data_IF_587875815345
#
_entry.id   IF_587875815345
#
_cell.length_a   1.000
_cell.length_b   1.000
_cell.length_c   1.000
_cell.angle_alpha   90.00
_cell.angle_beta   90.00
_cell.angle_gamma   90.00
#
_symmetry.space_group_name_H-M   'P 1'
#
loop_
_entity.id
_entity.type
_entity.pdbx_description
1 polymer ?
#
# COMPACT_ATOMS: atom_id res chain seq x y z
N UNK A 1 -16.43 42.52 10.60
CA UNK A 1 -15.98 41.36 11.83
C UNK A 1 -16.50 40.19 10.83
N UNK A 2 -15.42 39.59 10.71
CA UNK A 2 -15.45 37.70 10.14
C UNK A 2 -15.53 36.97 8.71
N UNK A 3 -15.02 37.03 7.77
CA UNK A 3 -14.59 36.33 6.95
C UNK A 3 -14.56 35.55 7.37
N UNK A 4 -14.56 34.07 7.30
CA UNK A 4 -13.86 32.96 7.64
C UNK A 4 -14.32 31.66 8.90
N UNK A 5 -15.30 30.95 7.34
CA UNK A 5 -16.13 29.32 8.37
C UNK A 5 -16.48 28.38 7.16
N UNK A 6 -16.55 29.02 5.81
CA UNK A 6 -16.39 28.20 4.65
C UNK A 6 -15.34 27.05 4.40
N UNK A 7 -13.68 27.65 4.39
CA UNK A 7 -12.87 26.55 4.09
C UNK A 7 -12.49 25.75 4.87
N UNK A 8 -12.90 25.61 6.57
CA UNK A 8 -12.19 24.78 7.40
C UNK A 8 -13.28 23.25 7.15
N UNK A 9 -14.27 23.06 7.07
CA UNK A 9 -14.96 21.82 6.59
C UNK A 9 -14.37 21.08 5.11
N UNK A 10 -14.61 21.60 4.30
CA UNK A 10 -13.85 20.88 3.26
C UNK A 10 -12.19 20.09 3.50
N UNK A 11 -11.52 21.37 3.91
CA UNK A 11 -10.19 20.98 4.22
C UNK A 11 -9.83 19.92 5.34
N UNK A 12 -11.16 19.85 6.68
CA UNK A 12 -10.81 18.74 7.35
C UNK A 12 -10.96 17.28 6.63
N UNK A 13 -12.64 17.34 6.31
CA UNK A 13 -13.22 16.33 4.75
C UNK A 13 -11.62 15.31 4.23
N UNK A 14 -10.82 16.27 3.62
CA UNK A 14 -9.91 15.85 2.76
C UNK A 14 -8.69 14.99 3.32
N UNK A 15 -8.48 15.77 4.47
CA UNK A 15 -7.61 15.50 5.65
C UNK A 15 -7.77 14.09 6.24
N UNK A 16 -9.34 13.73 6.46
CA UNK A 16 -9.66 12.76 6.87
C UNK A 16 -9.84 11.44 6.10
N UNK A 17 -9.89 12.21 4.28
CA UNK A 17 -9.88 11.10 3.59
C UNK A 17 -8.30 10.44 3.10
N UNK A 18 -7.23 11.21 3.46
CA UNK A 18 -6.30 10.98 3.26
C UNK A 18 -5.39 9.93 4.23
N UNK A 19 -4.68 9.55 3.61
CA UNK A 19 -4.23 8.45 4.47
C UNK A 19 -2.92 8.44 5.39
N UNK A 20 -2.14 9.31 4.68
CA UNK A 20 -1.02 9.70 5.58
C UNK A 20 -1.15 10.48 6.51
N UNK A 21 -1.89 11.26 6.76
CA UNK A 21 -2.51 12.13 8.12
C UNK A 21 -3.13 10.91 8.96
N UNK A 22 -3.97 10.33 9.01
CA UNK A 22 -4.19 8.89 9.66
C UNK A 22 -3.25 8.42 10.19
N UNK A 23 -1.95 7.84 9.04
CA UNK A 23 -1.00 7.09 9.39
C UNK A 23 0.09 7.97 10.53
N UNK A 24 0.02 8.89 10.59
CA UNK A 24 0.75 10.38 11.14
C UNK A 24 -0.06 10.06 12.64
N UNK A 25 -1.11 9.63 12.39
CA UNK A 25 -1.60 9.99 13.76
C UNK A 25 -1.79 8.21 14.52
N UNK A 26 -1.53 7.50 14.04
CA UNK A 26 -1.54 6.36 14.06
C UNK A 26 -0.65 5.41 14.82
N UNK A 27 0.61 6.13 14.04
CA UNK A 27 1.87 4.88 13.73
C UNK A 27 3.24 6.37 14.25
N UNK A 28 2.72 7.64 14.41
CA UNK A 28 3.84 8.60 14.70
C UNK A 28 4.90 8.94 12.87
N UNK A 29 5.10 9.86 13.67
CA UNK A 29 5.77 10.45 12.18
C UNK A 29 7.05 9.35 12.02
N UNK A 30 7.43 9.57 10.44
CA UNK A 30 8.86 9.00 10.02
C UNK A 30 9.93 9.80 10.28
N UNK A 31 10.57 8.67 10.81
CA UNK A 31 12.25 8.99 10.85
C UNK A 31 12.82 9.29 8.77
N UNK A 32 13.71 9.06 8.70
CA UNK A 32 14.33 9.39 7.58
C UNK A 32 14.62 7.93 6.48
N UNK A 33 15.02 6.91 7.61
CA UNK A 33 15.09 5.62 7.14
C UNK A 33 13.56 4.34 7.62
N UNK A 34 12.62 5.21 7.80
CA UNK A 34 11.65 4.48 8.05
C UNK A 34 10.01 4.91 6.94
N UNK A 35 9.35 3.61 7.15
CA UNK A 35 8.26 3.28 6.47
C UNK A 35 6.88 3.14 6.69
N UNK A 36 5.73 3.75 6.50
CA UNK A 36 4.72 2.58 6.59
C UNK A 36 4.57 1.68 5.54
N UNK A 37 4.65 0.85 6.52
CA UNK A 37 4.61 -0.48 5.77
C UNK A 37 2.88 -1.58 5.49
N UNK A 38 2.38 -1.56 5.20
CA UNK A 38 1.09 -1.54 4.64
C UNK A 38 1.11 -3.82 4.68
N UNK A 39 -0.08 -4.33 5.56
CA UNK A 39 0.58 -5.83 5.78
C UNK A 39 -0.29 -6.13 4.28
N UNK A 40 0.46 -7.13 3.93
CA UNK A 40 0.21 -7.83 2.26
C UNK A 40 -1.47 -8.58 2.50
N UNK A 41 -1.53 -9.55 3.07
CA UNK A 41 -3.42 -9.55 3.85
C UNK A 41 -4.08 -8.98 3.95
N UNK A 42 -4.11 -7.57 4.45
CA UNK A 42 -5.22 -6.74 4.52
C UNK A 42 -5.90 -6.69 2.93
N UNK A 43 -7.36 -6.12 2.71
CA UNK A 43 -8.14 -6.46 1.44
C UNK A 43 -8.18 -5.04 1.53
N UNK A 44 -8.11 -3.72 2.38
CA UNK A 44 -8.32 -2.94 2.29
C UNK A 44 -7.29 -1.69 2.69
N UNK A 45 -7.14 -0.82 2.35
CA UNK A 45 -6.16 0.35 2.33
C UNK A 45 -6.56 1.31 3.88
N UNK A 46 -6.32 0.90 4.86
CA UNK A 46 -7.00 1.85 5.94
C UNK A 46 -5.58 1.71 7.02
N UNK A 47 -5.39 2.68 7.84
CA UNK A 47 -4.83 2.85 8.45
C UNK A 47 -4.04 1.70 9.78
N UNK A 48 -5.21 1.24 10.02
CA UNK A 48 -4.84 0.26 11.31
C UNK A 48 -4.41 -1.33 10.30
N UNK A 49 -4.13 -0.99 8.98
CA UNK A 49 -3.52 -2.21 8.58
C UNK A 49 -1.96 -1.95 8.08
N UNK A 50 -1.38 -0.95 8.39
CA UNK A 50 -0.05 -0.38 8.30
C UNK A 50 0.31 -1.00 9.64
N UNK A 51 1.84 -0.31 9.85
CA UNK A 51 2.75 -0.42 10.73
C UNK A 51 4.59 0.05 10.00
N UNK A 52 4.94 0.86 11.33
CA UNK A 52 5.92 1.71 11.10
C UNK A 52 7.06 0.80 10.99
N UNK A 53 7.93 0.82 9.70
CA UNK A 53 9.05 -0.33 9.93
C UNK A 53 10.77 0.48 9.22
N UNK A 54 11.76 0.24 9.60
CA UNK A 54 13.00 0.60 8.82
C UNK A 54 12.82 0.05 7.20
N UNK A 55 13.12 0.72 6.50
CA UNK A 55 13.32 0.68 5.33
C UNK A 55 14.00 -1.01 4.62
N UNK A 56 15.38 -1.20 5.55
CA UNK A 56 15.61 -2.81 5.85
C UNK A 56 14.58 -4.09 6.04
N UNK A 57 14.12 -4.07 6.80
CA UNK A 57 12.71 -4.57 7.34
C UNK A 57 11.91 -4.30 6.47
N UNK A 58 11.71 -3.45 6.00
CA UNK A 58 10.38 -3.55 5.27
C UNK A 58 10.95 -4.19 3.75
N UNK A 59 12.02 -4.28 3.06
CA UNK A 59 12.80 -4.84 1.70
C UNK A 59 13.00 -6.30 2.24
N UNK A 60 12.84 -6.31 3.40
CA UNK A 60 12.97 -8.34 3.38
C UNK A 60 11.92 -9.02 3.55
N UNK A 61 10.87 -8.19 3.93
CA UNK A 61 8.85 -8.37 3.72
C UNK A 61 8.88 -8.67 2.34
N UNK A 62 8.94 -8.11 1.38
CA UNK A 62 8.98 -7.86 -0.34
C UNK A 62 9.43 -9.02 -0.14
N UNK A 63 8.40 -10.07 -1.11
CA UNK A 63 8.83 -11.46 -2.19
C UNK A 63 9.93 -10.59 -3.02
N UNK A 64 10.98 -11.63 -3.35
CA UNK A 64 11.74 -11.15 -4.57
C UNK A 64 11.26 -11.78 -6.01
N UNK A 65 10.39 -12.53 -6.06
CA UNK A 65 9.59 -12.79 -6.94
C UNK A 65 8.35 -13.02 -6.74
N UNK A 66 7.34 -12.78 -8.04
CA UNK A 66 5.83 -12.76 -7.62
C UNK A 66 5.68 -14.44 -8.79
N UNK A 67 5.46 -15.80 -8.43
CA UNK A 67 5.26 -17.12 -8.83
C UNK A 67 3.23 -16.57 -9.10
N UNK A 68 2.86 -16.76 -10.61
CA UNK A 68 1.12 -16.91 -10.53
C UNK A 68 1.27 -18.10 -11.80
N UNK A 69 0.01 -18.20 -12.03
CA UNK A 69 -0.21 -19.25 -12.69
C UNK A 69 -1.51 -19.11 -13.31
N UNK A 70 -2.37 -19.27 -14.35
CA UNK A 70 -3.74 -18.89 -14.63
C UNK A 70 -4.04 -19.98 -15.97
N UNK A 71 -5.23 -20.60 -16.21
CA UNK A 71 -5.94 -21.45 -16.71
C UNK A 71 -6.15 -20.56 -18.03
N UNK A 72 -5.45 -21.39 -19.63
CA UNK A 72 -6.21 -20.74 -20.96
C UNK A 72 -6.61 -22.20 -21.71
N UNK A 73 -7.77 -21.55 -22.49
CA UNK A 73 -8.16 -23.11 -23.73
C UNK A 73 -7.35 -22.22 -24.90
N UNK A 74 -6.61 -23.57 -25.44
CA UNK A 74 -5.73 -23.71 -26.55
C UNK A 74 -6.35 -24.67 -27.48
N UNK A 75 -7.25 -24.44 -28.39
CA UNK A 75 -7.76 -25.57 -29.46
C UNK A 75 -8.88 -26.42 -28.74
N UNK A 76 -9.44 -25.74 -27.63
CA UNK A 76 -10.75 -26.25 -26.66
C UNK A 76 -10.26 -27.20 -25.76
N UNK A 77 -8.88 -27.28 -25.43
CA UNK A 77 -8.40 -27.85 -24.00
C UNK A 77 -7.72 -26.91 -23.40
N UNK A 78 -7.66 -26.86 -21.83
CA UNK A 78 -7.37 -26.57 -20.53
C UNK A 78 -6.23 -26.56 -20.69
N UNK A 79 -5.20 -25.54 -20.57
CA UNK A 79 -3.88 -25.70 -20.23
C UNK A 79 -3.46 -24.84 -18.69
N UNK A 80 -2.74 -25.23 -17.99
CA UNK A 80 -1.97 -24.31 -17.10
C UNK A 80 -0.58 -23.71 -17.65
N UNK A 81 -0.77 -22.41 -17.67
CA UNK A 81 0.53 -21.57 -17.71
C UNK A 81 0.82 -20.75 -16.55
N UNK A 82 2.33 -21.13 -16.31
CA UNK A 82 2.96 -20.57 -14.80
C UNK A 82 3.96 -19.39 -15.50
N UNK A 83 4.26 -18.04 -14.67
CA UNK A 83 4.87 -17.38 -14.98
C UNK A 83 5.55 -16.67 -13.73
N UNK A 84 6.67 -16.48 -13.97
CA UNK A 84 7.58 -15.59 -12.43
C UNK A 84 7.87 -14.47 -13.03
N UNK A 85 7.87 -13.80 -11.85
CA UNK A 85 7.88 -11.65 -12.17
C UNK A 85 8.89 -11.59 -11.18
N UNK A 86 10.33 -11.10 -11.27
CA UNK A 86 10.74 -10.61 -10.24
C UNK A 86 10.59 -9.54 -9.75
N UNK A 87 10.45 -9.01 -8.82
CA UNK A 87 9.76 -7.91 -8.19
C UNK A 87 11.14 -7.15 -8.43
N UNK A 88 12.65 -6.79 -8.49
CA UNK A 88 13.56 -6.64 -8.61
C UNK A 88 13.37 -5.56 -9.82
N UNK A 89 13.00 -5.86 -11.06
CA UNK A 89 12.84 -5.48 -12.11
C UNK A 89 12.69 -4.27 -12.74
N UNK A 90 12.12 -3.22 -11.80
CA UNK A 90 11.35 -2.09 -12.11
C UNK A 90 12.85 -1.09 -11.18
N UNK A 91 14.07 -1.38 -11.61
CA UNK A 91 14.87 0.21 -11.90
C UNK A 91 15.18 1.17 -12.95
#
# INVERSE_FOLDING_TARGET
MQLGQKGSRKFLMRERAALTPQLRRSHGELSQNEIYFRNRNAGQNTADHYQKLKISEAVSRVPDEIYYSFAVEVGGQQQIVSQTIPAGSVR
#
